data_IF_707483575439
#
_entry.id   IF_707483575439
#
_cell.length_a   1.000
_cell.length_b   1.000
_cell.length_c   1.000
_cell.angle_alpha   90.00
_cell.angle_beta   90.00
_cell.angle_gamma   90.00
#
_symmetry.space_group_name_H-M   'P 1'
#
loop_
_entity.id
_entity.type
_entity.pdbx_description
1 polymer ?
#
# COMPACT_ATOMS: atom_id res chain seq x y z
N UNK A 1 9.67 -2.16 12.94
CA UNK A 1 10.54 -0.82 12.32
C UNK A 1 11.76 -2.04 11.58
N UNK A 2 11.88 -2.26 10.62
CA UNK A 2 13.21 -2.64 9.88
C UNK A 2 14.13 -1.93 9.29
N UNK A 3 13.72 -0.85 8.48
CA UNK A 3 14.74 0.63 7.79
C UNK A 3 15.30 1.10 8.76
N UNK A 4 16.53 1.37 8.62
CA UNK A 4 17.42 2.37 9.06
C UNK A 4 17.73 3.48 8.47
N UNK A 5 16.78 4.10 7.37
CA UNK A 5 16.94 4.78 6.62
C UNK A 5 17.92 5.76 6.05
N UNK A 6 19.27 4.43 5.99
CA UNK A 6 20.66 4.89 5.49
C UNK A 6 20.71 4.36 4.02
N UNK A 7 20.48 3.14 3.43
CA UNK A 7 20.17 2.73 1.94
C UNK A 7 18.89 2.79 1.78
N UNK A 8 18.86 3.40 0.22
CA UNK A 8 17.48 2.98 -0.50
C UNK A 8 17.34 2.05 -1.11
N UNK A 9 18.37 0.61 -1.19
CA UNK A 9 18.30 -0.25 -1.61
C UNK A 9 17.49 -1.13 -0.74
N UNK A 10 17.06 -0.91 0.51
CA UNK A 10 16.57 -1.80 1.71
C UNK A 10 15.47 -0.69 1.97
N UNK A 11 14.65 0.70 1.34
CA UNK A 11 13.83 1.35 1.92
C UNK A 11 12.66 -0.07 2.26
N UNK A 12 12.38 0.65 3.13
CA UNK A 12 10.68 -0.09 4.03
C UNK A 12 9.84 0.81 4.87
N UNK A 13 8.74 1.22 3.92
CA UNK A 13 7.88 2.03 4.86
C UNK A 13 6.70 1.94 4.89
N UNK A 14 5.86 2.69 5.79
CA UNK A 14 4.45 2.01 5.86
C UNK A 14 3.57 3.53 6.09
N UNK A 15 2.62 3.50 5.05
CA UNK A 15 1.42 4.57 5.81
C UNK A 15 0.49 3.75 6.43
N UNK A 16 0.33 4.75 7.28
CA UNK A 16 -0.89 4.17 8.46
C UNK A 16 -2.00 4.97 8.05
N UNK A 17 -3.67 4.78 8.07
CA UNK A 17 -4.32 5.57 7.96
C UNK A 17 -4.53 6.04 9.26
N UNK A 18 -4.88 7.85 9.73
CA UNK A 18 -5.48 8.16 10.51
C UNK A 18 -6.91 7.57 11.53
N UNK A 19 -7.85 7.02 9.88
CA UNK A 19 -8.85 6.60 10.64
C UNK A 19 -8.97 5.10 11.06
N UNK A 20 -9.64 4.87 11.87
CA UNK A 20 -9.43 4.09 13.03
C UNK A 20 -10.50 2.57 12.83
N UNK A 21 -11.07 2.89 11.80
CA UNK A 21 -12.76 2.16 11.54
C UNK A 21 -11.78 0.78 10.24
N UNK A 22 -11.22 1.17 9.54
CA UNK A 22 -10.78 0.32 8.48
C UNK A 22 -9.85 -0.63 9.45
N UNK A 23 -10.04 -1.99 9.27
CA UNK A 23 -9.31 -3.11 10.13
C UNK A 23 -8.32 -3.58 9.23
N UNK A 24 -8.58 -4.14 7.58
CA UNK A 24 -7.64 -5.16 6.85
C UNK A 24 -8.44 -4.08 5.32
N UNK A 25 -8.13 -4.95 4.14
CA UNK A 25 -8.10 -4.51 3.16
C UNK A 25 -9.63 -5.07 2.99
N UNK A 26 -10.63 -5.94 3.48
CA UNK A 26 -11.67 -6.48 3.70
C UNK A 26 -12.61 -5.34 4.05
N UNK A 27 -12.32 -4.57 4.68
CA UNK A 27 -12.99 -3.42 5.49
C UNK A 27 -13.09 -2.04 3.91
N UNK A 28 -12.46 -2.51 3.28
CA UNK A 28 -12.26 -1.56 1.43
C UNK A 28 -13.47 -1.63 0.92
N UNK A 29 -13.97 -0.18 0.50
CA UNK A 29 -15.05 -0.50 -0.43
C UNK A 29 -15.08 0.73 -1.51
N UNK A 30 -16.37 1.05 -2.58
CA UNK A 30 -16.10 2.38 -3.36
C UNK A 30 -15.90 3.48 -2.58
N UNK A 31 -16.10 3.59 -1.34
CA UNK A 31 -16.01 5.06 -0.48
C UNK A 31 -14.53 5.23 -0.80
N UNK A 32 -14.19 4.23 -0.35
CA UNK A 32 -12.72 4.50 -0.21
C UNK A 32 -11.45 4.31 -1.24
N UNK A 33 -12.31 4.49 -2.13
CA UNK A 33 -11.50 4.89 -3.22
C UNK A 33 -10.12 6.18 -2.95
N UNK A 34 -11.01 7.06 -2.88
CA UNK A 34 -10.40 8.74 -2.89
C UNK A 34 -9.07 8.26 -1.74
N UNK A 35 -9.47 7.66 -0.33
CA UNK A 35 -8.21 7.43 0.38
C UNK A 35 -7.27 6.93 0.03
N UNK A 36 -7.60 5.80 -0.83
CA UNK A 36 -6.27 4.76 -1.38
C UNK A 36 -5.65 5.60 -2.95
N UNK A 37 -6.18 6.69 -3.88
CA UNK A 37 -5.81 7.27 -4.73
C UNK A 37 -4.64 8.11 -3.86
N UNK A 38 -5.09 9.15 -2.64
CA UNK A 38 -4.54 9.92 -1.44
C UNK A 38 -3.28 9.12 -1.31
N UNK A 39 -3.42 7.88 -1.01
CA UNK A 39 -1.90 7.45 0.08
C UNK A 39 -0.95 7.18 -1.16
N UNK A 40 -1.67 6.27 -1.98
CA UNK A 40 -0.69 6.17 -3.34
C UNK A 40 0.22 7.78 -3.98
N UNK A 41 -0.93 8.69 -4.45
CA UNK A 41 -0.10 9.67 -4.59
C UNK A 41 0.95 10.24 -3.99
N UNK A 42 0.27 10.87 -2.72
CA UNK A 42 1.11 11.85 -1.69
C UNK A 42 2.52 10.66 -1.05
N UNK A 43 2.47 9.31 -0.58
CA UNK A 43 3.19 8.52 -0.23
C UNK A 43 4.50 8.56 -1.61
N UNK A 44 4.11 8.51 -3.22
CA UNK A 44 4.98 8.39 -3.55
C UNK A 44 5.57 9.41 -4.33
N UNK A 45 4.60 10.21 -4.39
CA UNK A 45 5.62 11.64 -4.14
C UNK A 45 6.63 11.99 -2.75
N UNK A 46 6.06 11.92 -1.74
CA UNK A 46 7.01 12.31 -0.88
C UNK A 46 8.24 11.70 -1.06
N UNK A 47 8.16 10.09 -1.36
CA UNK A 47 9.28 9.13 -1.03
C UNK A 47 9.97 9.70 -2.41
N UNK A 48 9.76 10.18 -3.58
CA UNK A 48 10.78 10.62 -4.62
C UNK A 48 11.41 11.74 -4.08
N UNK A 49 10.88 12.65 -3.19
CA UNK A 49 11.22 13.70 -2.82
C UNK A 49 12.29 13.95 -1.82
N UNK A 50 12.00 12.77 -1.05
CA UNK A 50 12.96 12.55 0.54
C UNK A 50 13.73 11.62 -0.44
N UNK A 51 13.74 10.77 -0.61
CA UNK A 51 15.00 9.53 -1.04
C UNK A 51 15.25 9.29 -2.60
N UNK A 52 14.54 10.32 -3.40
CA UNK A 52 15.04 10.33 -4.71
C UNK A 52 14.67 8.96 -5.88
N UNK A 53 13.42 7.75 -4.92
CA UNK A 53 12.69 6.79 -5.70
C UNK A 53 11.59 7.21 -6.67
N UNK A 54 11.78 6.82 -7.58
CA UNK A 54 10.42 6.98 -8.75
C UNK A 54 9.57 6.07 -8.11
N UNK A 55 8.29 6.20 -8.02
CA UNK A 55 7.34 5.11 -8.20
C UNK A 55 7.20 3.39 -8.83
N UNK A 56 8.09 3.53 -10.30
CA UNK A 56 8.39 2.45 -11.07
C UNK A 56 9.16 1.67 -9.83
N UNK A 57 9.83 2.08 -9.39
CA UNK A 57 11.03 0.99 -8.64
C UNK A 57 10.41 0.83 -7.10
N UNK A 58 9.48 1.11 -6.90
CA UNK A 58 7.91 0.56 -5.73
C UNK A 58 7.71 -0.42 -5.50
N UNK A 59 7.75 -1.26 -4.78
CA UNK A 59 6.62 -2.46 -4.85
C UNK A 59 5.98 -1.17 -3.51
N UNK A 60 3.98 -1.40 -3.79
CA UNK A 60 3.22 -0.71 -2.95
C UNK A 60 2.31 -1.78 -2.70
N UNK A 61 1.59 -2.27 -1.61
CA UNK A 61 1.04 -3.50 -0.90
C UNK A 61 0.80 -2.96 0.33
N UNK A 62 -0.60 -4.53 0.42
CA UNK A 62 -1.41 -4.43 1.58
C UNK A 62 -0.95 -5.90 2.13
N UNK A 63 -1.08 -6.32 3.47
CA UNK A 63 -0.68 -7.60 3.96
C UNK A 63 -2.37 -8.37 4.04
N UNK A 64 -2.27 -9.60 4.05
CA UNK A 64 -3.32 -10.27 4.20
C UNK A 64 -2.99 -11.67 4.41
N UNK A 65 -3.43 -12.12 6.18
CA UNK A 65 -3.86 -11.40 6.88
C UNK A 65 -2.38 -10.52 7.36
N UNK A 66 -2.98 -9.33 8.14
CA UNK A 66 -2.28 -7.84 8.37
C UNK A 66 -1.57 -8.64 9.63
N UNK A 67 -0.27 -7.98 10.32
CA UNK A 67 0.20 -8.21 11.39
C UNK A 67 -0.49 -7.92 12.83
N UNK A 68 -0.80 -6.86 12.30
CA UNK A 68 -2.05 -5.62 13.09
C UNK A 68 -3.41 -5.68 12.43
N UNK A 69 -4.42 -5.03 13.25
CA UNK A 69 -5.39 -5.06 12.36
C UNK A 69 -5.78 -3.38 12.74
N UNK A 70 -5.45 -2.34 11.71
CA UNK A 70 -5.23 -1.32 11.33
C UNK A 70 -4.62 -1.16 9.82
N UNK A 71 -5.72 -0.57 9.32
CA UNK A 71 -5.04 -0.13 7.39
C UNK A 71 -4.24 0.10 7.29
N UNK A 72 -3.35 -0.58 7.06
CA UNK A 72 -1.26 0.03 6.63
C UNK A 72 -1.16 -0.67 5.27
N UNK A 73 -0.56 0.41 4.74
CA UNK A 73 0.15 0.44 3.47
C UNK A 73 1.61 0.08 3.44
N UNK A 74 2.08 -1.06 2.51
CA UNK A 74 3.32 -1.34 2.42
C UNK A 74 4.26 -0.42 1.60
N UNK A 75 5.53 0.42 1.47
CA UNK A 75 6.56 0.73 0.34
C UNK A 75 7.74 0.41 0.47
N UNK A 76 8.37 -0.78 0.04
CA UNK A 76 9.52 -1.09 -0.57
C UNK A 76 10.10 -0.92 -1.47
N UNK A 77 11.40 -0.69 -1.87
CA UNK A 77 11.88 -0.62 -2.83
C UNK A 77 12.01 -1.80 -3.73
N UNK A 78 12.01 -2.59 -5.37
CA UNK A 78 11.50 -3.42 -5.85
C UNK A 78 13.03 -4.17 -5.53
N UNK A 79 13.96 -3.70 -5.71
CA UNK A 79 15.00 -4.67 -5.54
C UNK A 79 15.47 -5.19 -3.89
N UNK A 80 14.40 -4.92 -3.28
CA UNK A 80 14.61 -5.21 -1.64
C UNK A 80 13.67 -6.52 -1.53
N UNK A 81 14.23 -7.55 -0.87
CA UNK A 81 13.77 -8.78 -0.47
C UNK A 81 13.06 -8.29 0.53
N UNK A 82 11.97 -7.49 0.54
CA UNK A 82 10.89 -7.01 2.23
C UNK A 82 10.31 -8.80 2.78
N UNK A 83 10.85 -9.17 3.88
CA UNK A 83 9.68 -9.67 4.17
C UNK A 83 8.26 -9.89 4.72
N UNK A 84 7.98 -11.22 3.83
CA UNK A 84 6.10 -11.54 3.74
C UNK A 84 6.10 -11.54 2.28
N UNK A 85 7.18 -11.03 1.64
CA UNK A 85 6.91 -10.68 0.01
C UNK A 85 6.02 -12.08 -0.51
N UNK A 86 6.07 -13.71 -0.23
CA UNK A 86 5.46 -14.57 -0.41
C UNK A 86 4.18 -14.81 0.26
N UNK A 87 3.73 -14.08 1.14
CA UNK A 87 2.29 -14.27 2.18
C UNK A 87 1.17 -13.41 1.33
N UNK A 88 0.60 -13.74 0.83
CA UNK A 88 -0.88 -12.89 -0.23
C UNK A 88 -0.87 -11.71 0.32
N UNK A 89 -0.15 -10.94 -0.65
CA UNK A 89 -0.24 -9.58 -0.92
C UNK A 89 -0.58 -9.14 -2.07
N UNK A 90 -2.12 -7.90 -1.38
CA UNK A 90 -2.06 -7.38 -2.54
C UNK A 90 -1.81 -6.17 -2.70
N UNK A 91 -1.46 -5.82 -4.14
CA UNK A 91 -0.57 -5.13 -4.98
C UNK A 91 -2.05 -3.54 -4.80
N UNK A 92 -1.64 -2.49 -3.92
CA UNK A 92 -2.51 -1.44 -4.06
C UNK A 92 -3.49 -1.11 -5.42
N UNK A 93 -2.56 -0.93 -6.34
CA UNK A 93 -3.28 -0.50 -7.97
C UNK A 93 -4.41 -2.10 -8.14
N UNK A 94 -4.04 -3.31 -7.33
CA UNK A 94 -4.96 -4.48 -7.79
C UNK A 94 -6.28 -4.07 -7.18
N UNK A 95 -6.30 -3.79 -6.06
CA UNK A 95 -7.43 -3.58 -5.00
C UNK A 95 -8.04 -2.70 -5.22
N UNK A 96 -7.41 -1.55 -5.90
CA UNK A 96 -8.34 -0.10 -6.57
C UNK A 96 -8.78 -0.69 -7.71
N UNK A 97 -8.23 -1.72 -8.84
CA UNK A 97 -8.92 -1.92 -9.99
C UNK A 97 -10.13 -2.86 -9.67
N UNK A 98 -9.86 -3.68 -8.70
CA UNK A 98 -10.83 -4.58 -8.23
C UNK A 98 -11.89 -4.17 -7.59
N UNK A 99 -11.60 -3.05 -6.81
CA UNK A 99 -13.26 -2.89 -6.04
C UNK A 99 -13.73 -1.76 -7.30
N UNK A 100 -13.25 -1.20 -8.15
CA UNK A 100 -13.60 -0.17 -8.99
C UNK A 100 -14.19 -1.10 -10.22
N UNK A 101 -13.92 -2.53 -10.51
CA UNK A 101 -15.01 -3.39 -11.21
C UNK A 101 -15.90 -4.01 -10.88
N UNK A 102 -15.79 -4.59 -9.36
CA UNK A 102 -16.51 -4.95 -8.47
C UNK A 102 -17.47 -4.91 -7.97
N UNK A 103 -17.86 -3.44 -8.45
CA UNK A 103 -18.82 -2.49 -8.07
C UNK A 103 -19.42 -2.26 -8.98
N UNK A 104 -19.60 -1.35 -9.97
CA UNK A 104 -19.83 -1.70 -11.28
C UNK A 104 -20.25 -2.86 -11.91
N UNK A 105 -19.70 -4.17 -11.91
CA UNK A 105 -20.94 -5.36 -12.11
C UNK A 105 -21.94 -5.53 -11.28
N UNK A 106 -21.71 -4.89 -10.15
CA UNK A 106 -23.18 -5.18 -8.64
C UNK A 106 -24.32 -4.56 -9.49
N UNK A 107 -24.31 -3.48 -10.26
CA UNK A 107 -25.24 -2.65 -10.02
C UNK A 107 -25.92 -3.15 -11.49
N UNK A 108 -25.65 -3.84 -12.37
CA UNK A 108 -26.58 -4.55 -13.51
C UNK A 108 -27.12 -5.81 -12.42
#
# INVERSE_FOLDING_TARGET
MKWTGEQVENLYLQAIVVRRDLLSIRDLREEHLPLLRNIYSKCTKAIKENYNVPSSKLRIYCHYQPSYYHLHIHFSALSFEAPGKEICNWEIMLIISFIYEYFQFSLY
#
